data_IF_609570309135
#
_entry.id   IF_609570309135
#
_cell.length_a   1.000
_cell.length_b   1.000
_cell.length_c   1.000
_cell.angle_alpha   90.00
_cell.angle_beta   90.00
_cell.angle_gamma   90.00
#
_symmetry.space_group_name_H-M   'P 1'
#
loop_
_entity.id
_entity.type
_entity.pdbx_description
1 polymer ?
#
# COMPACT_ATOMS: atom_id res chain seq x y z
N UNK A 1 -20.96 10.05 76.81
CA UNK A 1 -20.96 9.96 75.17
C UNK A 1 -19.77 10.89 74.94
N UNK A 2 -18.66 10.73 74.19
CA UNK A 2 -17.55 11.14 73.76
C UNK A 2 -18.01 12.12 72.45
N UNK A 3 -18.01 13.38 72.49
CA UNK A 3 -18.21 13.92 71.46
C UNK A 3 -16.58 14.09 70.36
N UNK A 4 -16.74 13.21 69.64
CA UNK A 4 -15.48 13.17 68.49
C UNK A 4 -15.24 14.51 68.02
N UNK A 5 -14.21 15.26 69.00
CA UNK A 5 -13.97 16.08 67.92
C UNK A 5 -13.71 16.21 66.55
N UNK A 6 -14.08 17.04 65.37
CA UNK A 6 -14.05 17.08 64.56
C UNK A 6 -12.64 17.66 64.01
N UNK A 7 -11.40 16.89 63.42
CA UNK A 7 -9.88 17.63 63.50
C UNK A 7 -9.75 19.00 62.70
N UNK A 8 -9.67 19.77 63.27
CA UNK A 8 -9.19 21.20 62.96
C UNK A 8 -8.81 21.03 61.35
N UNK A 9 -8.99 22.08 60.43
CA UNK A 9 -8.33 21.77 59.07
C UNK A 9 -7.19 22.16 59.00
N UNK A 10 -6.79 21.13 58.40
CA UNK A 10 -4.58 21.78 58.47
C UNK A 10 -4.62 21.93 56.87
N UNK A 11 -4.43 23.05 56.49
CA UNK A 11 -4.13 23.78 55.02
C UNK A 11 -2.76 23.49 54.21
N UNK A 12 -1.66 22.74 55.41
CA UNK A 12 -0.47 22.05 54.85
C UNK A 12 -0.20 20.92 53.72
N UNK A 13 -1.09 20.10 55.06
CA UNK A 13 -1.69 18.77 54.86
C UNK A 13 -2.17 18.32 53.57
N UNK A 14 -3.51 19.77 53.35
CA UNK A 14 -4.29 19.54 52.08
C UNK A 14 -3.38 20.08 51.43
N UNK A 15 -2.76 20.65 51.50
CA UNK A 15 -1.74 21.14 49.98
C UNK A 15 -1.17 19.74 49.51
N UNK A 16 -0.72 19.75 50.64
CA UNK A 16 0.65 17.93 50.54
C UNK A 16 -0.22 17.12 49.64
N UNK A 17 -1.52 16.74 50.50
CA UNK A 17 -2.15 15.46 50.00
C UNK A 17 -2.84 15.64 48.13
N UNK A 18 -3.11 17.08 47.98
CA UNK A 18 -3.63 18.06 46.55
C UNK A 18 -2.51 17.73 45.51
N UNK A 19 -1.29 17.96 45.74
CA UNK A 19 0.02 17.66 45.29
C UNK A 19 0.42 15.84 45.15
N UNK A 20 0.23 15.60 45.74
CA UNK A 20 -0.02 13.81 45.68
C UNK A 20 -1.22 13.23 44.96
N UNK A 21 -1.97 13.71 45.31
CA UNK A 21 -3.00 13.53 44.09
C UNK A 21 -3.31 13.56 42.71
N UNK A 22 -2.15 14.91 42.47
CA UNK A 22 -1.59 15.17 40.91
C UNK A 22 -0.52 14.39 40.33
N UNK A 23 0.13 14.16 41.47
CA UNK A 23 1.59 12.76 40.99
C UNK A 23 0.79 11.50 40.40
N UNK A 24 -0.13 11.38 41.60
CA UNK A 24 -0.84 9.80 41.23
C UNK A 24 -1.47 9.82 40.49
N UNK A 25 -2.02 10.60 39.54
CA UNK A 25 -2.93 10.88 38.05
C UNK A 25 -4.70 11.29 38.73
N UNK A 26 -4.90 11.36 39.74
CA UNK A 26 -5.85 11.27 40.51
C UNK A 26 -6.45 12.79 40.57
N UNK A 27 -6.37 12.74 39.18
CA UNK A 27 -6.64 14.51 39.16
C UNK A 27 -8.39 14.94 39.16
N UNK A 28 -9.04 14.43 39.48
CA UNK A 28 -10.50 14.76 40.16
C UNK A 28 -10.82 14.97 41.52
N UNK A 29 -9.68 13.60 42.19
CA UNK A 29 -9.41 14.02 43.61
C UNK A 29 -8.66 15.21 43.95
N UNK A 30 -7.89 15.94 43.29
CA UNK A 30 -6.89 16.77 43.57
C UNK A 30 -7.73 18.35 42.80
N UNK A 31 -8.45 18.26 41.85
CA UNK A 31 -9.10 19.56 41.91
C UNK A 31 -10.26 19.89 43.06
N UNK A 32 -10.50 18.92 43.25
CA UNK A 32 -11.67 18.66 44.83
C UNK A 32 -10.57 19.35 46.02
N UNK A 33 -9.81 18.40 46.33
CA UNK A 33 -8.80 19.08 47.75
C UNK A 33 -8.40 20.19 47.20
N UNK A 34 -8.39 20.95 45.90
CA UNK A 34 -7.85 21.97 45.93
C UNK A 34 -8.96 23.52 46.03
N UNK A 35 -10.28 22.46 45.50
CA UNK A 35 -11.30 24.07 45.59
C UNK A 35 -11.87 23.70 47.06
N UNK A 36 -11.24 23.03 47.97
CA UNK A 36 -11.58 22.81 49.23
C UNK A 36 -10.97 23.97 49.63
N UNK A 37 -9.38 23.69 49.81
CA UNK A 37 -8.64 24.72 50.32
C UNK A 37 -8.40 25.81 49.95
N UNK A 38 -8.67 26.03 48.82
CA UNK A 38 -9.26 27.65 48.00
C UNK A 38 -10.45 28.15 49.14
N UNK A 39 -11.52 27.35 48.89
CA UNK A 39 -12.46 27.96 50.04
C UNK A 39 -12.38 27.94 50.95
N UNK A 40 -11.43 27.43 51.84
CA UNK A 40 -11.05 27.31 53.72
C UNK A 40 -9.80 28.82 53.64
N UNK A 41 -9.18 29.05 52.81
CA UNK A 41 -7.73 30.14 52.63
C UNK A 41 -8.15 31.09 51.96
N UNK A 42 -10.04 31.13 51.59
CA UNK A 42 -9.82 32.79 50.99
C UNK A 42 -9.78 33.83 51.81
N UNK A 43 -9.06 34.75 50.61
CA UNK A 43 -8.71 35.80 50.99
C UNK A 43 -7.33 35.97 52.15
N UNK A 44 -6.67 34.81 51.96
CA UNK A 44 -5.31 34.57 53.07
C UNK A 44 -4.43 33.83 51.76
N UNK A 45 -3.32 34.83 51.48
CA UNK A 45 -2.12 34.78 50.57
C UNK A 45 -1.21 34.50 51.15
N UNK A 46 -0.25 33.88 50.79
CA UNK A 46 -0.43 32.97 49.19
C UNK A 46 -1.32 31.84 49.01
N UNK A 47 -1.55 30.88 49.91
CA UNK A 47 -2.13 29.47 50.00
C UNK A 47 -3.77 29.50 48.85
N UNK A 48 -4.49 30.41 48.94
CA UNK A 48 -5.46 30.72 48.16
C UNK A 48 -4.97 30.61 46.97
N UNK A 49 -4.39 31.03 46.29
CA UNK A 49 -3.77 31.12 45.20
C UNK A 49 -2.54 30.42 44.52
N UNK A 50 -2.53 29.61 45.49
CA UNK A 50 -1.26 28.51 45.47
C UNK A 50 -2.72 26.77 44.86
N UNK A 51 -3.65 27.12 45.64
CA UNK A 51 -4.56 26.08 45.82
C UNK A 51 -5.27 26.00 44.14
N UNK A 52 -6.34 27.36 43.93
CA UNK A 52 -6.10 28.07 42.61
C UNK A 52 -5.47 27.35 41.61
N UNK A 53 -3.95 27.72 41.40
CA UNK A 53 -3.02 27.56 40.31
C UNK A 53 -2.73 26.12 40.07
N UNK A 54 -2.69 25.06 41.77
CA UNK A 54 -3.04 23.34 41.58
C UNK A 54 -4.29 22.69 41.29
N UNK A 55 -5.11 23.52 41.42
CA UNK A 55 -6.59 23.24 40.72
C UNK A 55 -6.51 23.47 39.63
N UNK A 56 -6.02 24.41 38.48
CA UNK A 56 -6.24 24.93 37.32
C UNK A 56 -5.10 23.85 36.72
N UNK A 57 -3.85 23.32 37.48
CA UNK A 57 -2.95 22.31 36.91
C UNK A 57 -3.72 20.66 36.50
N UNK A 58 -4.70 20.86 37.73
CA UNK A 58 -5.04 19.49 37.75
C UNK A 58 -6.10 19.28 36.91
N UNK A 59 -7.30 20.47 36.41
CA UNK A 59 -8.10 20.72 35.38
C UNK A 59 -7.37 19.82 34.04
N UNK A 60 -5.83 21.01 33.89
CA UNK A 60 -5.87 20.79 32.30
C UNK A 60 -5.15 19.29 32.19
N UNK A 61 -4.61 18.77 32.98
CA UNK A 61 -3.84 17.18 33.19
C UNK A 61 -5.62 16.43 32.49
N UNK A 62 -6.61 16.37 33.39
CA UNK A 62 -7.83 15.86 33.33
C UNK A 62 -8.61 16.03 32.07
N UNK A 63 -8.11 17.16 30.97
CA UNK A 63 -8.59 17.50 30.02
C UNK A 63 -10.01 18.44 30.09
N UNK A 64 -10.16 19.06 31.85
CA UNK A 64 -11.07 19.43 32.18
C UNK A 64 -11.35 21.34 31.75
N UNK A 65 -11.17 21.72 30.31
CA UNK A 65 -10.75 23.23 29.96
C UNK A 65 -11.85 24.01 30.93
N UNK A 66 -13.07 23.96 30.76
CA UNK A 66 -13.89 25.28 31.66
C UNK A 66 -13.93 25.09 33.60
N UNK A 67 -13.42 23.51 33.52
CA UNK A 67 -13.10 24.06 35.32
C UNK A 67 -10.95 24.58 35.91
N UNK A 68 -10.33 24.89 34.27
CA UNK A 68 -8.97 25.40 34.52
C UNK A 68 -9.37 26.55 34.63
N UNK A 69 -10.51 27.36 32.93
CA UNK A 69 -10.49 28.54 33.30
C UNK A 69 -11.17 29.04 34.24
N UNK A 70 -12.03 28.64 35.02
CA UNK A 70 -12.63 28.85 36.42
C UNK A 70 -11.53 28.95 37.42
N UNK A 71 -10.79 28.12 37.28
CA UNK A 71 -9.87 28.72 38.59
C UNK A 71 -8.72 29.26 38.74
N UNK A 72 -8.34 29.91 37.14
CA UNK A 72 -7.37 31.10 36.44
C UNK A 72 -8.09 32.25 37.03
N UNK A 73 -9.45 32.43 36.36
CA UNK A 73 -10.64 33.63 36.52
C UNK A 73 -10.55 34.50 38.18
N UNK A 74 -10.41 32.67 38.93
CA UNK A 74 -10.51 33.45 40.30
C UNK A 74 -8.97 33.55 40.93
N UNK A 75 -7.98 33.44 40.32
CA UNK A 75 -6.60 33.88 40.51
C UNK A 75 -6.40 35.38 40.21
N UNK A 76 -7.20 35.32 39.02
CA UNK A 76 -7.01 36.95 38.34
C UNK A 76 -7.87 37.66 38.87
N UNK A 77 -9.11 37.67 39.45
CA UNK A 77 -9.83 38.07 40.58
C UNK A 77 -9.87 38.56 41.55
N UNK A 78 -8.94 37.75 42.36
CA UNK A 78 -8.61 37.98 43.72
C UNK A 78 -6.69 39.35 43.22
N UNK A 79 -6.55 39.34 42.36
CA UNK A 79 -5.63 40.28 41.68
C UNK A 79 -3.73 39.80 42.64
N UNK A 80 -3.65 40.97 42.58
CA UNK A 80 -2.39 40.54 43.26
C UNK A 80 -1.64 41.46 44.66
N UNK A 81 -3.14 42.19 44.86
CA UNK A 81 -3.25 42.39 46.60
C UNK A 81 -3.10 41.58 47.78
N UNK A 82 -2.68 41.61 48.96
CA UNK A 82 -2.84 40.83 49.87
C UNK A 82 -1.73 39.67 50.09
N UNK A 83 -0.67 39.92 49.63
CA UNK A 83 0.64 38.97 49.57
C UNK A 83 1.60 40.26 50.57
N UNK A 84 2.08 39.48 51.44
CA UNK A 84 3.31 39.70 51.92
C UNK A 84 4.37 40.13 50.68
N UNK A 85 4.67 39.24 49.97
CA UNK A 85 5.29 39.72 48.74
C UNK A 85 4.39 40.15 47.57
N UNK A 86 4.86 41.20 47.06
CA UNK A 86 4.12 42.02 45.70
C UNK A 86 4.81 41.15 45.11
N UNK A 87 5.63 41.05 44.84
CA UNK A 87 6.22 40.22 43.43
C UNK A 87 5.41 38.95 42.80
N UNK A 88 5.39 38.04 44.52
CA UNK A 88 4.50 37.08 44.26
C UNK A 88 3.23 37.08 43.50
N UNK A 89 2.21 37.76 44.15
CA UNK A 89 1.54 38.38 43.09
C UNK A 89 1.08 38.76 42.25
N UNK A 90 1.86 39.50 41.79
CA UNK A 90 2.30 39.77 40.38
C UNK A 90 2.51 38.34 39.72
N UNK A 91 3.09 37.78 39.70
CA UNK A 91 3.87 36.50 39.45
C UNK A 91 2.86 35.58 39.07
N UNK A 92 1.49 35.65 40.23
CA UNK A 92 0.45 34.77 39.87
C UNK A 92 -0.79 34.99 39.29
N UNK A 93 -0.94 36.42 39.23
CA UNK A 93 -1.84 37.51 37.78
C UNK A 93 -1.10 37.05 37.01
N UNK A 94 0.19 37.50 36.21
CA UNK A 94 0.75 37.22 35.11
C UNK A 94 0.45 35.90 34.38
N UNK A 95 0.46 34.55 35.70
CA UNK A 95 0.73 33.18 34.93
C UNK A 95 -0.38 33.05 34.99
N UNK A 96 -1.65 33.31 35.76
CA UNK A 96 -2.93 33.09 35.67
C UNK A 96 -3.31 33.89 34.22
N UNK A 97 -2.90 34.61 34.12
CA UNK A 97 -3.59 35.54 32.80
C UNK A 97 -2.88 35.16 31.42
N UNK A 98 -1.85 34.78 31.27
CA UNK A 98 -1.60 33.71 30.10
C UNK A 98 -1.28 32.81 29.69
N UNK A 99 -2.05 31.68 30.75
CA UNK A 99 -2.38 30.13 30.59
C UNK A 99 -4.79 30.82 30.78
N UNK A 100 -4.64 31.59 30.88
CA UNK A 100 -6.37 31.95 30.52
C UNK A 100 -6.47 32.79 29.01
N UNK A 101 -5.01 33.52 28.43
CA UNK A 101 -5.32 34.04 27.04
C UNK A 101 -5.16 33.69 25.69
N UNK A 102 -4.54 31.81 26.13
CA UNK A 102 -4.75 31.29 24.92
C UNK A 102 -3.92 31.84 24.18
N UNK A 103 -3.00 32.84 23.95
CA UNK A 103 -1.85 33.51 22.91
C UNK A 103 -0.47 32.71 23.48
N UNK A 104 0.38 33.22 22.42
CA UNK A 104 1.82 31.83 22.68
C UNK A 104 2.65 32.57 23.45
N UNK A 105 3.09 31.23 24.29
CA UNK A 105 3.64 31.63 25.71
C UNK A 105 5.06 32.08 25.05
N UNK A 106 6.06 32.37 25.53
CA UNK A 106 7.78 32.78 25.03
C UNK A 106 8.00 32.91 26.42
N UNK A 107 8.98 31.79 26.38
CA UNK A 107 9.69 31.55 27.75
C UNK A 107 10.48 33.09 27.97
N UNK A 108 10.72 34.11 27.57
CA UNK A 108 11.59 35.56 27.54
C UNK A 108 10.41 35.64 28.68
N UNK A 109 9.07 35.88 28.45
CA UNK A 109 7.93 36.77 28.58
C UNK A 109 7.38 35.61 30.25
N UNK A 110 7.96 34.94 30.74
CA UNK A 110 7.85 34.25 31.86
C UNK A 110 8.60 34.85 33.28
N UNK A 111 7.99 36.14 34.04
CA UNK A 111 8.80 37.00 35.00
C UNK A 111 10.01 36.03 35.51
N UNK A 112 11.10 36.60 36.09
CA UNK A 112 11.89 35.48 36.85
C UNK A 112 11.58 35.87 38.27
N UNK A 113 11.50 34.40 38.67
CA UNK A 113 10.72 34.49 40.24
C UNK A 113 11.08 33.05 40.65
N UNK A 114 11.35 32.98 41.90
CA UNK A 114 11.45 31.63 42.72
C UNK A 114 10.51 30.42 42.11
N UNK A 115 9.39 30.96 42.14
CA UNK A 115 8.31 30.01 41.89
C UNK A 115 7.88 29.81 40.31
N UNK A 116 8.83 30.35 39.07
CA UNK A 116 8.98 30.46 37.85
C UNK A 116 9.20 28.96 37.50
N UNK A 117 9.32 28.29 38.07
CA UNK A 117 9.19 26.39 37.60
C UNK A 117 7.86 26.34 37.39
N UNK A 118 6.91 26.89 38.24
CA UNK A 118 5.50 26.05 38.15
C UNK A 118 4.75 26.68 37.32
N UNK A 119 5.19 27.89 36.67
CA UNK A 119 4.83 28.67 35.61
C UNK A 119 5.16 27.74 34.73
N UNK A 120 6.50 27.64 34.46
CA UNK A 120 6.64 26.73 33.31
C UNK A 120 6.16 25.59 33.26
N UNK A 121 5.62 24.64 34.17
CA UNK A 121 5.02 23.32 34.52
C UNK A 121 3.71 23.73 33.67
N UNK A 122 2.96 24.49 34.35
CA UNK A 122 1.35 24.63 33.75
C UNK A 122 1.30 25.71 32.84
N UNK A 123 2.27 26.62 32.09
CA UNK A 123 2.27 27.17 30.74
C UNK A 123 2.32 25.73 29.70
N UNK A 124 3.19 25.13 29.65
CA UNK A 124 3.92 24.24 28.91
C UNK A 124 3.12 23.02 28.59
N UNK A 125 2.10 23.10 29.90
CA UNK A 125 1.28 21.76 29.62
C UNK A 125 -0.16 22.46 29.19
N UNK A 126 -0.35 23.99 28.85
CA UNK A 126 -1.43 25.05 28.23
C UNK A 126 -0.91 24.56 26.77
N UNK A 127 0.60 25.13 26.17
CA UNK A 127 0.42 24.86 25.46
C UNK A 127 0.50 23.72 24.09
N UNK A 128 0.71 22.31 24.58
CA UNK A 128 0.41 21.02 24.48
C UNK A 128 -1.18 21.18 24.31
N UNK A 129 -2.01 21.29 25.37
CA UNK A 129 -3.45 21.74 25.09
C UNK A 129 -3.95 22.35 23.93
N UNK A 130 -3.42 23.51 23.55
CA UNK A 130 -3.27 24.54 22.19
C UNK A 130 -2.67 23.99 21.00
N UNK A 131 -1.82 22.51 20.89
CA UNK A 131 -1.06 22.23 20.12
C UNK A 131 0.02 23.13 19.35
N UNK A 132 0.97 23.71 20.76
CA UNK A 132 1.83 24.44 19.73
C UNK A 132 3.05 23.96 20.27
N UNK A 133 3.62 22.80 19.83
CA UNK A 133 4.48 21.49 20.32
C UNK A 133 5.50 22.50 20.87
N UNK A 134 6.01 23.24 20.07
CA UNK A 134 7.51 23.61 19.90
C UNK A 134 7.53 24.48 21.02
N UNK A 135 6.94 25.51 21.56
CA UNK A 135 6.51 26.55 22.81
C UNK A 135 6.45 25.98 23.91
N UNK A 136 5.94 24.73 23.64
CA UNK A 136 5.25 23.58 24.84
C UNK A 136 6.84 23.08 25.07
N UNK A 137 7.58 22.30 24.48
CA UNK A 137 8.71 21.57 24.46
C UNK A 137 9.83 22.69 25.01
N UNK A 138 9.91 23.55 24.63
CA UNK A 138 10.81 24.55 25.36
C UNK A 138 10.11 25.15 26.76
N UNK A 139 9.57 25.31 27.09
CA UNK A 139 8.73 25.32 28.57
C UNK A 139 9.26 23.69 29.49
N UNK A 140 8.28 23.16 29.05
CA UNK A 140 8.90 21.63 29.60
C UNK A 140 10.18 21.26 30.02
N UNK A 141 10.76 21.47 28.96
CA UNK A 141 12.25 21.01 28.87
C UNK A 141 12.96 22.40 30.08
N UNK A 142 12.95 23.04 30.32
CA UNK A 142 13.41 24.43 31.01
C UNK A 142 12.87 23.82 32.42
N UNK A 143 11.50 23.83 32.27
CA UNK A 143 10.86 22.95 33.72
C UNK A 143 11.77 22.08 34.24
N UNK A 144 11.84 20.86 33.35
CA UNK A 144 12.53 19.46 33.96
C UNK A 144 14.18 19.92 34.05
N UNK A 145 14.63 20.97 33.78
CA UNK A 145 16.16 21.39 34.30
C UNK A 145 15.99 22.25 35.17
N UNK A 146 14.98 23.21 35.62
CA UNK A 146 14.41 23.50 36.86
C UNK A 146 15.02 23.25 38.37
N UNK A 147 15.65 24.02 38.92
CA UNK A 147 15.72 23.74 40.56
C UNK A 147 15.69 24.15 41.71
N UNK A 148 13.67 24.35 41.75
CA UNK A 148 13.01 25.25 43.12
C UNK A 148 13.71 25.74 44.12
N UNK A 149 13.26 26.05 44.72
CA UNK A 149 13.72 26.49 46.00
C UNK A 149 13.73 25.69 47.33
N UNK A 150 13.93 25.66 48.40
CA UNK A 150 13.53 24.20 49.50
C UNK A 150 12.13 24.68 49.52
N UNK A 151 11.85 25.73 50.13
CA UNK A 151 10.45 26.47 50.27
C UNK A 151 9.35 25.91 49.33
N UNK A 152 9.91 25.72 47.39
CA UNK A 152 8.90 25.42 46.72
C UNK A 152 9.27 24.20 46.20
N UNK A 153 10.11 23.03 46.89
CA UNK A 153 10.68 21.92 46.80
C UNK A 153 9.67 20.90 46.63
N UNK A 154 7.95 21.25 46.58
CA UNK A 154 7.35 20.01 46.15
C UNK A 154 6.82 20.35 44.82
N UNK A 155 7.17 21.54 44.22
CA UNK A 155 7.32 21.69 42.34
C UNK A 155 7.46 20.71 41.55
N UNK A 156 9.02 20.36 42.11
CA UNK A 156 9.84 19.29 41.70
C UNK A 156 9.54 17.88 41.47
N UNK A 157 8.41 17.60 42.24
CA UNK A 157 7.50 15.95 42.14
C UNK A 157 6.80 16.61 41.14
N UNK A 158 6.33 17.47 40.25
CA UNK A 158 5.89 17.30 38.73
C UNK A 158 6.37 17.23 37.72
N UNK A 159 7.66 17.06 38.21
CA UNK A 159 8.85 16.42 37.00
C UNK A 159 8.60 15.42 36.23
N UNK A 160 8.41 14.05 36.48
CA UNK A 160 7.45 13.12 35.94
C UNK A 160 6.66 13.20 35.17
N UNK A 161 5.59 14.30 35.62
CA UNK A 161 4.47 14.28 34.73
C UNK A 161 5.15 15.18 33.45
N UNK A 162 5.32 15.84 33.25
CA UNK A 162 6.13 17.23 32.19
C UNK A 162 7.08 16.57 31.47
N UNK A 163 7.67 15.40 31.83
CA UNK A 163 8.78 14.76 31.31
C UNK A 163 8.11 13.62 30.00
N UNK A 164 6.88 13.01 30.30
CA UNK A 164 5.55 12.19 29.70
C UNK A 164 5.39 12.88 28.60
N UNK A 165 4.82 14.55 28.82
CA UNK A 165 4.26 15.94 27.66
C UNK A 165 5.87 15.82 26.84
N UNK A 166 7.01 16.04 27.24
CA UNK A 166 8.18 16.70 26.91
C UNK A 166 8.41 15.38 25.42
N UNK A 167 8.56 14.09 26.05
CA UNK A 167 8.91 13.01 25.63
C UNK A 167 7.76 13.09 23.66
N UNK A 168 6.55 12.91 24.27
CA UNK A 168 5.71 12.89 23.22
C UNK A 168 5.72 14.22 22.40
N UNK A 169 5.69 15.49 22.93
CA UNK A 169 6.29 16.32 22.03
C UNK A 169 7.67 16.15 21.00
N UNK A 170 8.60 15.93 21.73
CA UNK A 170 10.05 15.52 21.26
C UNK A 170 9.63 14.35 20.20
N UNK A 171 8.97 13.74 20.16
CA UNK A 171 8.58 12.24 19.18
C UNK A 171 7.46 13.04 18.02
N UNK A 172 6.82 13.25 18.41
CA UNK A 172 5.64 14.06 17.44
C UNK A 172 5.92 15.29 16.87
N UNK A 173 6.76 15.81 17.11
CA UNK A 173 7.97 17.27 16.44
C UNK A 173 8.64 16.55 15.45
N UNK A 174 9.75 15.66 15.60
CA UNK A 174 10.72 15.04 15.02
C UNK A 174 10.07 13.87 13.66
N UNK A 175 8.77 13.05 14.12
CA UNK A 175 8.06 12.96 13.34
C UNK A 175 7.71 13.95 11.86
N UNK A 176 7.09 14.90 12.32
CA UNK A 176 6.32 15.93 11.67
C UNK A 176 7.51 16.35 10.72
N UNK A 177 8.94 16.77 11.18
CA UNK A 177 10.04 17.03 10.55
C UNK A 177 10.36 16.02 9.32
N UNK A 178 10.59 14.73 9.95
CA UNK A 178 11.03 13.86 8.73
C UNK A 178 9.92 13.34 7.66
N UNK A 179 8.69 13.56 8.20
CA UNK A 179 7.45 13.21 7.54
C UNK A 179 6.12 13.77 6.85
N UNK A 180 6.38 14.90 7.63
CA UNK A 180 5.54 15.98 7.19
C UNK A 180 4.98 15.92 6.10
N UNK A 181 6.31 15.95 4.75
CA UNK A 181 6.00 16.61 3.65
C UNK A 181 5.70 15.21 2.99
N UNK A 182 5.33 14.22 3.25
CA UNK A 182 4.96 12.74 2.36
C UNK A 182 4.15 13.02 1.01
N UNK A 183 4.65 13.09 0.01
CA UNK A 183 3.81 12.81 -1.14
C UNK A 183 3.75 11.55 -1.64
N UNK A 184 4.81 10.97 -2.03
CA UNK A 184 4.47 9.80 -3.17
C UNK A 184 3.93 8.31 -2.39
N UNK A 185 3.39 7.40 -2.74
CA UNK A 185 3.02 6.18 -2.02
C UNK A 185 3.81 5.78 -1.11
N UNK A 186 5.16 5.58 -1.48
CA UNK A 186 5.98 4.98 -0.66
C UNK A 186 6.50 5.95 0.10
N UNK A 187 6.66 7.06 0.40
CA UNK A 187 6.34 7.91 1.35
C UNK A 187 5.77 8.07 2.54
N UNK A 188 4.39 8.08 1.59
CA UNK A 188 3.26 7.98 2.78
C UNK A 188 2.93 6.77 3.38
N UNK A 189 3.91 5.73 2.59
CA UNK A 189 3.39 4.34 3.55
C UNK A 189 4.20 4.26 5.05
N UNK A 190 5.87 4.69 4.30
CA UNK A 190 6.83 4.75 5.40
C UNK A 190 6.33 5.60 6.29
N UNK A 191 5.85 7.15 6.09
CA UNK A 191 5.40 8.04 7.19
C UNK A 191 4.15 6.94 7.99
N UNK A 192 2.97 6.33 7.72
CA UNK A 192 2.42 5.98 8.44
C UNK A 192 2.88 5.06 9.36
N UNK A 193 3.28 4.22 8.96
CA UNK A 193 4.03 3.00 9.52
C UNK A 193 5.51 3.36 10.98
N UNK A 194 5.44 4.72 10.31
CA UNK A 194 6.49 5.07 11.49
C UNK A 194 5.57 6.29 13.05
N UNK A 195 4.66 6.71 12.28
CA UNK A 195 3.52 7.53 13.07
C UNK A 195 2.81 6.05 14.22
N UNK A 196 2.67 4.97 13.58
CA UNK A 196 2.03 3.74 14.22
C UNK A 196 2.68 3.53 14.89
N UNK A 197 4.03 3.68 15.19
CA UNK A 197 5.01 3.70 15.81
C UNK A 197 5.33 4.02 16.99
N UNK A 198 4.53 5.51 16.79
CA UNK A 198 4.88 6.15 18.18
C UNK A 198 3.80 6.18 19.26
N UNK A 199 4.69 5.61 20.66
CA UNK A 199 3.82 5.34 21.70
C UNK A 199 3.59 6.47 22.32
N UNK A 200 2.56 7.33 21.69
CA UNK A 200 2.27 8.77 22.55
C UNK A 200 1.22 8.45 23.57
N UNK A 201 1.00 9.31 25.08
CA UNK A 201 -0.01 9.38 25.97
C UNK A 201 -1.35 9.68 25.64
N UNK A 202 -2.11 8.80 25.89
CA UNK A 202 -3.45 9.18 25.23
C UNK A 202 -4.55 9.07 26.77
N UNK A 203 -5.58 10.46 27.50
CA UNK A 203 -5.81 11.29 25.86
C UNK A 203 -5.17 12.82 25.94
N UNK A 204 -4.50 12.45 24.79
CA UNK A 204 -3.62 14.54 24.73
C UNK A 204 -4.08 14.81 23.76
N UNK A 205 -3.58 16.16 23.31
CA UNK A 205 -3.71 17.13 21.85
C UNK A 205 -2.88 16.34 21.00
N UNK A 206 -1.43 15.99 21.25
CA UNK A 206 -0.90 15.13 20.39
C UNK A 206 -1.02 13.97 19.74
N UNK A 207 -1.47 13.36 20.64
CA UNK A 207 -2.26 11.90 20.26
C UNK A 207 -3.83 12.19 19.32
N UNK A 208 -4.62 13.06 19.96
CA UNK A 208 -5.49 13.63 18.60
C UNK A 208 -5.12 14.31 17.43
N UNK A 209 -4.02 14.96 17.38
CA UNK A 209 -4.00 15.08 16.09
C UNK A 209 -2.81 13.98 14.95
N UNK A 210 -2.37 13.24 15.87
CA UNK A 210 -1.70 12.02 15.39
C UNK A 210 -2.40 11.04 14.39
N UNK A 211 -3.85 10.98 15.65
CA UNK A 211 -5.10 10.16 14.56
C UNK A 211 -5.33 11.08 13.34
N UNK A 212 -5.88 12.02 13.73
CA UNK A 212 -6.04 13.10 12.10
C UNK A 212 -5.24 12.97 11.01
N UNK A 213 -3.97 13.26 11.26
CA UNK A 213 -2.80 13.29 10.49
C UNK A 213 -2.80 11.48 9.68
N UNK A 214 -3.00 10.85 10.85
CA UNK A 214 -3.00 9.45 10.25
C UNK A 214 -4.14 9.10 9.56
N UNK A 215 -5.21 9.41 9.77
CA UNK A 215 -6.71 9.75 8.59
C UNK A 215 -5.78 9.80 7.33
N UNK A 216 -5.99 11.33 7.63
CA UNK A 216 -5.59 12.19 6.15
C UNK A 216 -5.01 11.47 5.15
N UNK A 217 -3.30 11.07 5.80
CA UNK A 217 -2.34 10.05 5.39
C UNK A 217 -2.72 8.52 4.35
N UNK A 218 -4.06 7.61 5.40
CA UNK A 218 -4.45 6.37 4.79
C UNK A 218 -5.45 6.93 3.95
N UNK A 219 -6.15 7.88 3.85
CA UNK A 219 -7.25 8.11 2.84
C UNK A 219 -6.34 8.42 1.05
N UNK A 220 -5.27 9.47 1.76
CA UNK A 220 -4.31 10.01 0.44
C UNK A 220 -3.84 8.98 -0.61
N UNK A 221 -2.82 7.34 0.12
CA UNK A 221 -2.60 6.70 -0.18
C UNK A 221 -3.51 5.55 -0.64
N UNK A 222 -4.30 5.57 -0.09
CA UNK A 222 -6.00 4.70 -0.82
C UNK A 222 -6.41 5.34 -2.11
N UNK A 223 -6.48 6.55 -2.10
CA UNK A 223 -6.75 7.43 -3.24
C UNK A 223 -5.68 7.09 -4.30
N UNK A 224 -3.98 7.13 -4.10
CA UNK A 224 -3.02 7.41 -4.96
C UNK A 224 -3.02 5.71 -5.91
N UNK A 225 -2.98 4.58 -4.81
CA UNK A 225 -3.16 3.23 -5.31
C UNK A 225 -4.23 3.02 -6.09
N UNK A 226 -6.08 3.51 -6.14
CA UNK A 226 -6.76 3.42 -6.86
C UNK A 226 -6.27 4.11 -8.13
N UNK A 227 -5.72 5.43 -8.14
CA UNK A 227 -5.24 5.99 -9.62
C UNK A 227 -4.10 5.61 -9.73
N UNK A 228 -3.07 4.71 -9.16
CA UNK A 228 -2.03 3.93 -10.16
C UNK A 228 -2.46 2.36 -11.00
N UNK A 229 -3.83 2.05 -10.02
CA UNK A 229 -4.40 0.79 -10.75
C UNK A 229 -5.16 0.80 -11.79
N UNK A 230 -5.89 1.77 -12.06
CA UNK A 230 -6.63 2.84 -13.11
C UNK A 230 -5.67 2.97 -13.99
N UNK A 231 -4.74 3.76 -13.75
CA UNK A 231 -3.95 4.08 -14.83
C UNK A 231 -3.04 2.95 -15.83
N UNK A 232 -2.73 1.59 -14.96
CA UNK A 232 -2.37 0.41 -15.56
C UNK A 232 -3.18 -0.10 -16.00
N UNK A 233 -4.35 -0.49 -16.08
CA UNK A 233 -5.76 -0.75 -16.55
C UNK A 233 -6.02 0.18 -17.55
N UNK A 234 -6.06 1.37 -17.99
CA UNK A 234 -6.23 2.50 -18.84
C UNK A 234 -5.13 2.00 -19.75
N UNK A 235 -3.55 2.10 -19.60
CA UNK A 235 -2.27 1.96 -20.58
C UNK A 235 -2.69 0.29 -21.15
N UNK A 236 -3.09 -0.87 -20.58
CA UNK A 236 -3.52 -1.75 -20.86
C UNK A 236 -4.27 -1.95 -22.33
N UNK A 237 -5.65 -1.51 -21.50
CA UNK A 237 -6.27 -1.35 -22.86
C UNK A 237 -6.07 -0.52 -24.05
N UNK A 238 -5.65 0.54 -23.82
CA UNK A 238 -4.72 1.13 -24.61
C UNK A 238 -4.03 0.69 -26.22
N UNK A 239 -2.94 -0.09 -25.10
CA UNK A 239 -2.40 -1.30 -25.79
C UNK A 239 -2.98 -2.17 -26.73
N UNK A 240 -3.68 -2.78 -25.84
CA UNK A 240 -4.68 -3.70 -26.57
C UNK A 240 -5.37 -3.04 -28.14
N UNK A 241 -6.07 -2.22 -27.45
CA UNK A 241 -7.00 -1.54 -28.70
C UNK A 241 -6.01 -1.05 -29.72
N UNK A 242 -4.74 -0.80 -29.66
CA UNK A 242 -4.02 -0.56 -30.58
C UNK A 242 -3.19 -1.62 -31.07
N UNK A 243 -2.83 -2.91 -30.66
CA UNK A 243 -1.85 -3.80 -31.07
C UNK A 243 -2.92 -4.93 -31.44
N UNK A 244 -4.20 -5.21 -30.92
CA UNK A 244 -5.10 -6.16 -31.70
C UNK A 244 -5.91 -6.39 -33.19
N UNK A 245 -5.85 -5.36 -33.84
CA UNK A 245 -6.61 -5.05 -34.65
C UNK A 245 -5.21 -5.70 -35.84
N UNK A 246 -3.66 -5.51 -35.46
CA UNK A 246 -3.05 -5.60 -36.53
C UNK A 246 -2.43 -6.93 -36.15
N UNK A 247 -2.41 -7.82 -35.30
CA UNK A 247 -2.55 -8.97 -35.09
C UNK A 247 -3.55 -9.55 -35.59
N UNK A 248 -4.80 -9.51 -35.57
CA UNK A 248 -5.78 -9.66 -36.20
C UNK A 248 -5.76 -10.36 -37.32
N UNK A 249 -5.18 -8.96 -38.41
CA UNK A 249 -4.87 -9.24 -39.58
C UNK A 249 -3.94 -9.80 -39.80
N UNK A 250 -2.96 -10.47 -39.08
CA UNK A 250 -1.58 -11.30 -39.45
C UNK A 250 -2.18 -12.56 -39.14
N UNK A 251 -2.94 -12.93 -37.85
CA UNK A 251 -4.07 -14.21 -38.36
C UNK A 251 -4.92 -14.20 -39.79
N UNK A 252 -5.15 -13.53 -40.00
CA UNK A 252 -5.97 -13.81 -40.78
C UNK A 252 -5.44 -13.89 -42.45
N UNK A 253 -4.08 -13.47 -42.59
CA UNK A 253 -3.31 -13.45 -43.36
C UNK A 253 -2.68 -14.97 -43.36
N UNK A 254 -1.94 -15.62 -41.99
CA UNK A 254 -1.56 -16.60 -41.60
C UNK A 254 -2.82 -18.04 -42.05
N UNK A 255 -3.73 -17.81 -41.70
CA UNK A 255 -5.07 -18.92 -42.10
C UNK A 255 -5.14 -19.49 -43.61
N UNK A 256 -5.09 -17.87 -44.41
CA UNK A 256 -5.46 -17.66 -45.79
C UNK A 256 -4.10 -18.47 -46.25
N UNK A 257 -2.72 -18.14 -45.93
CA UNK A 257 -1.58 -18.47 -46.45
C UNK A 257 -1.25 -20.57 -46.01
N UNK A 258 -1.56 -21.19 -44.88
CA UNK A 258 -1.81 -21.53 -44.53
C UNK A 258 -2.66 -23.02 -45.33
N UNK A 259 -3.76 -22.06 -45.36
CA UNK A 259 -5.17 -22.93 -46.41
C UNK A 259 -4.17 -23.55 -47.50
N UNK A 260 -3.21 -22.77 -48.26
CA UNK A 260 -2.54 -22.80 -49.46
C UNK A 260 -1.10 -23.68 -49.60
N UNK A 261 -0.66 -24.13 -48.20
CA UNK A 261 0.06 -24.98 -47.28
C UNK A 261 1.84 -24.07 -48.27
N UNK A 262 1.06 -22.74 -47.81
CA UNK A 262 2.33 -21.87 -47.76
C UNK A 262 3.06 -21.65 -46.29
N UNK A 263 3.70 -22.21 -45.99
CA UNK A 263 4.07 -22.26 -44.19
C UNK A 263 5.10 -20.98 -43.75
N UNK A 264 5.46 -21.28 -44.61
CA UNK A 264 7.03 -19.77 -44.70
C UNK A 264 6.39 -18.76 -44.95
N UNK A 265 5.24 -18.69 -45.68
CA UNK A 265 4.75 -17.33 -45.91
C UNK A 265 3.60 -16.98 -44.40
N UNK A 266 3.21 -18.08 -44.18
CA UNK A 266 2.50 -17.97 -43.01
C UNK A 266 3.21 -17.55 -41.81
N UNK A 267 4.04 -18.21 -41.60
CA UNK A 267 5.36 -17.67 -40.60
C UNK A 267 5.86 -16.34 -40.52
N UNK A 268 6.11 -15.66 -41.86
CA UNK A 268 6.43 -14.59 -42.12
C UNK A 268 5.32 -13.12 -42.08
N UNK A 269 4.37 -13.88 -41.94
CA UNK A 269 2.50 -13.04 -42.17
C UNK A 269 3.09 -12.41 -40.53
N UNK A 270 3.03 -13.51 -39.51
CA UNK A 270 2.87 -13.63 -37.95
C UNK A 270 4.29 -13.16 -37.67
N UNK A 271 5.90 -13.02 -37.90
CA UNK A 271 6.90 -12.25 -37.53
C UNK A 271 6.81 -11.13 -38.00
N UNK A 272 6.17 -10.50 -38.94
CA UNK A 272 6.44 -9.22 -39.81
C UNK A 272 5.23 -7.94 -38.75
N UNK A 273 4.58 -8.77 -37.15
CA UNK A 273 3.77 -7.77 -36.44
C UNK A 273 4.81 -7.00 -35.43
N UNK A 274 4.76 -6.16 -34.77
CA UNK A 274 5.49 -5.87 -33.65
C UNK A 274 4.46 -5.84 -32.58
N UNK A 275 4.69 -6.55 -31.52
CA UNK A 275 3.69 -6.31 -30.26
C UNK A 275 4.85 -5.73 -28.96
N UNK A 276 4.40 -5.46 -28.57
CA UNK A 276 4.31 -5.36 -26.71
C UNK A 276 3.84 -5.60 -25.87
N UNK A 277 2.13 -5.42 -26.27
CA UNK A 277 1.93 -6.54 -25.46
C UNK A 277 2.11 -8.35 -24.63
N UNK A 278 2.62 -8.32 -23.31
CA UNK A 278 2.81 -9.72 -23.19
C UNK A 278 1.95 -10.44 -23.62
N UNK A 279 0.79 -10.29 -23.06
CA UNK A 279 -0.33 -11.76 -23.70
C UNK A 279 -0.28 -11.95 -25.08
N UNK A 280 -0.23 -10.89 -25.79
CA UNK A 280 -0.06 -10.99 -27.28
C UNK A 280 1.58 -11.34 -27.87
N UNK A 281 2.56 -11.23 -27.47
CA UNK A 281 3.98 -11.78 -27.31
C UNK A 281 3.97 -13.03 -27.10
N UNK A 282 3.30 -13.80 -26.40
CA UNK A 282 3.19 -15.00 -26.19
C UNK A 282 2.64 -15.69 -27.44
N UNK A 283 0.94 -15.02 -27.74
CA UNK A 283 0.61 -15.96 -28.79
C UNK A 283 1.06 -15.48 -29.99
N UNK A 284 1.68 -14.35 -30.79
CA UNK A 284 2.81 -14.85 -31.64
C UNK A 284 3.73 -15.73 -31.82
N UNK A 285 4.35 -15.95 -30.76
CA UNK A 285 5.42 -17.28 -30.42
C UNK A 285 4.84 -18.22 -30.49
N UNK A 286 3.40 -18.59 -30.04
CA UNK A 286 3.23 -20.09 -30.13
C UNK A 286 2.34 -20.00 -31.82
N UNK A 287 2.05 -19.05 -32.11
CA UNK A 287 1.68 -19.03 -33.99
C UNK A 287 3.17 -19.21 -34.78
N UNK A 288 3.88 -18.55 -34.23
CA UNK A 288 5.65 -18.88 -34.91
C UNK A 288 5.73 -20.35 -34.90
N UNK A 289 5.83 -20.89 -34.20
CA UNK A 289 6.28 -22.24 -33.72
C UNK A 289 5.49 -23.17 -34.57
N UNK A 290 3.76 -22.93 -34.43
CA UNK A 290 2.85 -23.82 -35.37
C UNK A 290 3.41 -23.29 -36.81
N UNK A 291 3.67 -22.32 -37.51
CA UNK A 291 4.12 -22.03 -38.79
C UNK A 291 5.41 -23.03 -38.88
N UNK A 292 6.21 -23.13 -37.90
CA UNK A 292 7.79 -23.51 -38.44
C UNK A 292 7.40 -25.29 -37.92
N UNK A 293 6.78 -25.78 -37.77
CA UNK A 293 6.50 -26.76 -37.28
C UNK A 293 5.57 -27.47 -38.74
N UNK A 294 4.72 -26.61 -39.25
CA UNK A 294 3.71 -26.89 -41.12
C UNK A 294 4.78 -27.05 -42.20
N UNK A 295 5.88 -26.13 -42.30
CA UNK A 295 7.14 -25.92 -42.97
C UNK A 295 7.57 -27.39 -42.74
N UNK A 296 8.03 -27.87 -41.70
CA UNK A 296 9.19 -29.08 -41.17
C UNK A 296 8.36 -30.23 -41.33
N UNK A 297 6.99 -30.13 -41.30
CA UNK A 297 5.59 -31.16 -41.64
C UNK A 297 5.86 -31.17 -43.31
N UNK A 298 5.80 -30.30 -44.02
CA UNK A 298 5.63 -30.24 -45.46
C UNK A 298 7.04 -31.11 -46.08
N UNK A 299 8.45 -30.53 -45.44
CA UNK A 299 9.15 -30.92 -45.84
C UNK A 299 9.82 -32.21 -45.34
N UNK A 300 9.41 -33.08 -44.20
CA UNK A 300 9.52 -34.10 -43.99
C UNK A 300 8.33 -34.77 -45.12
N UNK A 301 7.49 -34.67 -45.33
CA UNK A 301 6.19 -35.76 -46.34
C UNK A 301 6.64 -36.04 -47.38
N UNK A 302 7.52 -34.39 -47.83
CA UNK A 302 7.93 -34.65 -49.06
C UNK A 302 9.09 -35.40 -49.13
N UNK A 303 9.89 -35.25 -48.54
CA UNK A 303 10.79 -36.69 -48.13
C UNK A 303 10.37 -38.26 -48.37
N UNK A 304 9.75 -38.17 -47.77
CA UNK A 304 9.28 -39.73 -47.47
C UNK A 304 8.85 -40.17 -48.55
N UNK A 305 7.93 -39.33 -49.04
CA UNK A 305 6.90 -39.70 -50.43
C UNK A 305 8.46 -39.67 -51.59
N UNK A 306 9.38 -39.25 -51.63
CA UNK A 306 10.04 -39.49 -52.82
C UNK A 306 11.36 -40.73 -52.31
N UNK A 307 11.57 -41.17 -51.37
CA UNK A 307 11.82 -42.03 -50.59
C UNK A 307 11.46 -43.71 -50.47
N UNK A 308 10.40 -42.93 -50.29
CA UNK A 308 9.36 -44.60 -50.18
C UNK A 308 8.22 -44.84 -51.05
N UNK A 309 7.99 -43.77 -51.39
CA UNK A 309 6.27 -43.99 -51.97
C UNK A 309 5.31 -44.16 -51.49
N UNK A 310 4.20 -43.63 -51.62
CA UNK A 310 2.72 -44.57 -51.08
C UNK A 310 2.31 -45.08 -52.23
N UNK A 311 1.68 -46.19 -51.42
CA UNK A 311 0.99 -47.09 -52.00
C UNK A 311 -0.33 -47.34 -51.73
N UNK A 312 -1.62 -46.86 -51.96
CA UNK A 312 -2.51 -46.65 -51.38
C UNK A 312 -3.26 -45.91 -52.42
N UNK A 313 -4.81 -45.77 -52.37
CA UNK A 313 -5.91 -45.20 -53.48
C UNK A 313 -5.91 -43.59 -52.94
N UNK A 314 -5.42 -42.67 -53.98
CA UNK A 314 -5.45 -41.07 -53.89
C UNK A 314 -6.55 -40.48 -54.70
N UNK A 315 -7.22 -39.98 -54.20
CA UNK A 315 -8.37 -39.16 -54.60
C UNK A 315 -7.99 -37.71 -54.41
N UNK A 316 -7.86 -37.12 -56.31
CA UNK A 316 -7.26 -35.92 -56.37
C UNK A 316 -8.36 -34.99 -57.76
N UNK A 317 -8.97 -33.90 -57.04
CA UNK A 317 -10.05 -33.56 -58.58
C UNK A 317 -10.82 -34.71 -58.92
N UNK A 318 -11.43 -35.41 -58.36
CA UNK A 318 -11.97 -36.71 -58.79
C UNK A 318 -11.63 -37.93 -59.68
N UNK A 319 -10.54 -37.54 -59.63
CA UNK A 319 -9.44 -38.43 -59.94
C UNK A 319 -9.01 -39.48 -59.33
N UNK A 320 -8.82 -41.17 -59.36
CA UNK A 320 -8.64 -42.20 -58.14
C UNK A 320 -7.44 -42.51 -58.95
N UNK A 321 -6.33 -42.48 -58.30
CA UNK A 321 -4.23 -42.71 -58.20
C UNK A 321 -4.38 -43.92 -57.38
N UNK A 322 -3.68 -44.38 -57.73
CA UNK A 322 -2.75 -45.83 -57.38
C UNK A 322 -2.06 -45.84 -56.13
N UNK A 323 -1.75 -44.57 -55.59
CA UNK A 323 -0.48 -43.99 -55.57
C UNK A 323 0.43 -42.80 -55.18
N UNK A 324 1.16 -42.21 -54.37
CA UNK A 324 2.34 -41.05 -55.07
C UNK A 324 3.56 -41.56 -54.97
N UNK A 325 4.14 -41.28 -56.31
CA UNK A 325 5.54 -41.49 -56.65
C UNK A 325 6.68 -40.85 -56.35
N UNK A 326 6.22 -39.20 -55.99
CA UNK A 326 7.15 -38.69 -55.55
C UNK A 326 6.40 -37.25 -54.95
N UNK A 327 7.13 -36.03 -54.41
CA UNK A 327 6.50 -34.83 -54.32
C UNK A 327 7.53 -33.67 -54.36
N UNK A 328 7.42 -32.51 -54.84
CA UNK A 328 7.99 -31.66 -54.67
C UNK A 328 7.43 -30.70 -53.98
N UNK A 329 7.57 -29.11 -54.06
CA UNK A 329 7.38 -28.07 -52.67
C UNK A 329 5.53 -27.66 -53.83
N UNK A 330 5.59 -27.65 -54.93
CA UNK A 330 4.42 -27.55 -56.03
C UNK A 330 3.62 -28.63 -55.81
N UNK A 331 4.28 -29.67 -56.18
CA UNK A 331 3.48 -30.43 -56.80
C UNK A 331 3.32 -31.84 -56.66
N UNK A 332 2.79 -32.82 -56.69
CA UNK A 332 2.36 -34.28 -56.04
C UNK A 332 2.64 -35.02 -57.12
N UNK A 333 3.72 -36.40 -57.21
CA UNK A 333 3.69 -37.07 -58.79
C UNK A 333 3.20 -38.20 -58.22
N UNK A 334 1.47 -38.74 -58.84
CA UNK A 334 0.71 -39.80 -58.46
C UNK A 334 1.08 -40.71 -59.47
N UNK A 335 0.72 -41.57 -59.37
CA UNK A 335 0.75 -43.19 -59.92
C UNK A 335 -0.36 -43.77 -60.40
N UNK A 336 0.10 -43.55 -62.34
CA UNK A 336 -0.58 -44.35 -62.67
C UNK A 336 -0.61 -45.53 -63.33
N UNK A 337 -1.11 -46.17 -64.16
CA UNK A 337 -0.59 -47.96 -64.87
C UNK A 337 0.13 -47.30 -65.58
N UNK A 338 0.45 -46.55 -66.54
CA UNK A 338 2.00 -46.43 -67.09
C UNK A 338 2.63 -44.73 -67.07
N UNK A 339 3.09 -45.18 -65.65
CA UNK A 339 4.36 -43.65 -65.25
C UNK A 339 3.64 -43.13 -64.22
N UNK A 340 3.96 -41.80 -64.17
CA UNK A 340 3.44 -40.88 -63.35
C UNK A 340 2.94 -39.40 -64.21
N UNK A 341 1.49 -38.85 -63.00
CA UNK A 341 0.86 -37.74 -63.31
C UNK A 341 0.97 -36.74 -62.80
N UNK A 342 1.33 -34.87 -62.93
CA UNK A 342 1.43 -34.45 -62.15
C UNK A 342 0.03 -33.38 -61.60
N UNK A 343 -0.31 -33.23 -60.11
CA UNK A 343 -1.05 -32.81 -59.07
C UNK A 343 -0.65 -31.58 -58.40
N UNK A 344 -1.18 -30.83 -57.93
CA UNK A 344 -1.32 -29.86 -57.13
C UNK A 344 -1.67 -30.24 -55.27
N UNK A 345 -0.70 -29.79 -54.53
CA UNK A 345 -1.00 -29.82 -53.05
C UNK A 345 -2.94 -29.74 -52.71
N UNK A 346 -3.28 -28.35 -53.32
CA UNK A 346 -4.33 -28.56 -53.03
C UNK A 346 -5.56 -29.34 -53.35
N UNK A 347 -5.46 -29.88 -54.61
CA UNK A 347 -6.18 -30.89 -55.37
C UNK A 347 -6.48 -32.21 -54.72
N UNK A 348 -5.43 -32.31 -53.68
CA UNK A 348 -6.12 -34.23 -52.97
C UNK A 348 -6.20 -33.04 -51.64
N UNK A 349 -7.58 -33.89 -50.87
CA UNK A 349 -8.17 -33.58 -49.98
C UNK A 349 -7.07 -33.66 -48.60
N UNK A 350 -7.54 -32.32 -47.83
CA UNK A 350 -6.73 -32.23 -46.51
C UNK A 350 -6.43 -33.75 -45.89
N UNK A 351 -7.52 -33.92 -45.71
CA UNK A 351 -7.82 -35.48 -45.06
C UNK A 351 -7.21 -36.75 -45.30
N UNK A 352 -6.95 -36.56 -46.80
CA UNK A 352 -6.47 -37.43 -47.06
C UNK A 352 -4.79 -37.31 -46.99
N UNK A 353 -4.12 -36.12 -47.11
CA UNK A 353 -3.26 -35.96 -46.63
C UNK A 353 -2.69 -36.13 -45.28
N UNK A 354 -3.45 -35.88 -44.37
CA UNK A 354 -3.66 -36.47 -42.79
C UNK A 354 -3.45 -37.94 -42.83
N UNK A 355 -4.63 -38.57 -43.53
CA UNK A 355 -4.17 -40.31 -43.37
C UNK A 355 -2.59 -40.35 -44.01
N UNK A 356 -1.86 -39.97 -45.04
CA UNK A 356 -0.75 -40.32 -46.25
C UNK A 356 0.42 -40.19 -45.02
N UNK A 357 0.44 -39.10 -44.23
CA UNK A 357 1.40 -37.93 -43.02
C UNK A 357 1.50 -39.09 -41.73
N UNK A 358 -0.02 -39.31 -41.33
CA UNK A 358 0.47 -40.32 -40.07
C UNK A 358 0.42 -41.95 -40.82
N UNK A 359 0.20 -42.63 -41.92
CA UNK A 359 1.36 -43.69 -42.07
C UNK A 359 3.00 -42.86 -41.91
N UNK A 360 3.16 -42.55 -41.99
CA UNK A 360 4.62 -42.38 -42.08
C UNK A 360 5.58 -41.63 -40.85
N UNK A 361 4.52 -41.56 -39.39
CA UNK A 361 4.67 -41.02 -38.21
C UNK A 361 5.01 -41.61 -37.32
N UNK A 362 6.25 -41.87 -37.61
CA UNK A 362 7.03 -43.35 -36.67
C UNK A 362 7.30 -42.89 -35.22
N UNK A 363 7.76 -41.80 -35.18
CA UNK A 363 8.14 -41.12 -33.77
C UNK A 363 7.48 -40.26 -33.07
N UNK A 364 7.73 -39.81 -32.02
CA UNK A 364 7.14 -38.29 -31.54
C UNK A 364 6.87 -37.11 -32.39
N UNK A 365 7.83 -36.95 -33.13
CA UNK A 365 8.12 -35.47 -33.39
C UNK A 365 7.18 -35.39 -34.71
N UNK A 366 7.07 -36.37 -35.45
CA UNK A 366 6.68 -36.64 -36.79
C UNK A 366 4.82 -36.18 -36.68
N UNK A 367 4.85 -36.97 -35.46
CA UNK A 367 3.36 -37.11 -34.77
C UNK A 367 2.42 -35.99 -34.13
N UNK A 368 3.34 -35.14 -33.99
CA UNK A 368 3.64 -34.04 -32.73
C UNK A 368 3.22 -32.59 -34.76
N UNK A 369 4.00 -33.39 -35.58
CA UNK A 369 4.07 -32.15 -37.04
C UNK A 369 2.76 -32.64 -37.44
N UNK A 370 2.68 -33.80 -37.81
CA UNK A 370 1.22 -34.48 -38.23
C UNK A 370 -0.36 -33.79 -37.44
N UNK A 371 -0.12 -33.61 -36.19
CA UNK A 371 -1.04 -33.04 -35.39
C UNK A 371 -1.39 -31.82 -35.76
N UNK A 372 -0.11 -30.79 -35.60
CA UNK A 372 -0.26 -29.60 -36.05
C UNK A 372 -0.93 -29.25 -37.53
N UNK A 373 -0.18 -30.21 -38.41
CA UNK A 373 -1.18 -30.06 -39.84
C UNK A 373 -2.70 -30.91 -39.43
N UNK A 374 -3.16 -31.56 -38.87
CA UNK A 374 -4.38 -31.67 -38.93
C UNK A 374 -5.52 -30.52 -38.10
N UNK A 375 -4.02 -30.25 -37.25
CA UNK A 375 -5.01 -28.66 -36.67
C UNK A 375 -5.43 -27.84 -37.51
N UNK A 376 -4.19 -27.64 -38.27
CA UNK A 376 -4.51 -26.33 -39.20
C UNK A 376 -5.43 -26.61 -40.71
N UNK A 377 -5.50 -27.96 -40.73
CA UNK A 377 -6.66 -28.29 -41.55
C UNK A 377 -8.00 -28.84 -41.35
N UNK A 378 -8.18 -28.10 -39.83
CA UNK A 378 -9.62 -28.72 -39.17
C UNK A 378 -10.09 -29.84 -39.00
N UNK A 379 -9.07 -30.61 -39.00
CA UNK A 379 -9.39 -31.86 -38.62
C UNK A 379 -9.07 -32.54 -37.24
N UNK A 380 -9.65 -31.84 -36.14
CA UNK A 380 -9.64 -31.74 -34.90
C UNK A 380 -9.83 -33.13 -34.03
N UNK A 381 -10.29 -33.52 -34.34
CA UNK A 381 -10.29 -35.11 -33.57
C UNK A 381 -8.70 -36.24 -34.21
N UNK A 382 -8.65 -36.13 -35.51
CA UNK A 382 -7.03 -36.63 -35.78
C UNK A 382 -5.98 -35.75 -34.71
N UNK A 383 -6.01 -34.66 -35.20
CA UNK A 383 -5.38 -33.53 -34.56
C UNK A 383 -4.96 -33.85 -33.17
N UNK A 384 -6.44 -33.96 -32.30
CA UNK A 384 -6.09 -34.59 -30.93
C UNK A 384 -5.25 -36.01 -30.98
N UNK A 385 -5.72 -36.70 -30.97
CA UNK A 385 -5.23 -38.51 -31.34
C UNK A 385 -3.27 -38.06 -31.62
N UNK A 386 -3.02 -37.53 -32.89
CA UNK A 386 -2.29 -37.07 -33.27
C UNK A 386 -1.11 -36.62 -31.70
N UNK A 387 -1.78 -35.32 -31.25
CA UNK A 387 -1.18 -34.75 -30.19
C UNK A 387 -1.09 -35.88 -28.67
N UNK A 388 -1.84 -36.49 -28.96
CA UNK A 388 -1.62 -37.11 -27.62
C UNK A 388 -0.64 -38.48 -27.70
N UNK A 389 -0.89 -39.23 -28.82
CA UNK A 389 0.45 -40.39 -29.10
C UNK A 389 1.80 -39.48 -28.78
N UNK A 390 1.77 -37.99 -29.29
CA UNK A 390 3.08 -37.26 -29.39
C UNK A 390 3.41 -37.04 -28.11
N UNK A 391 2.41 -36.72 -27.28
CA UNK A 391 2.68 -35.93 -25.94
C UNK A 391 3.40 -37.28 -24.71
N UNK A 392 2.52 -38.41 -25.44
CA UNK A 392 2.54 -39.42 -24.20
C UNK A 392 4.23 -40.10 -24.55
N UNK A 393 4.47 -39.95 -25.89
CA UNK A 393 6.28 -40.79 -26.12
C UNK A 393 7.27 -39.44 -25.77
N UNK A 394 6.85 -38.16 -26.19
CA UNK A 394 7.67 -36.64 -25.23
C UNK A 394 6.73 -35.41 -24.76
N UNK A 395 7.04 -35.65 -23.44
CA UNK A 395 6.17 -34.95 -22.64
C UNK A 395 6.39 -33.44 -23.11
N UNK A 396 7.53 -32.86 -22.96
CA UNK A 396 7.85 -31.67 -23.53
C UNK A 396 6.93 -30.81 -24.22
N UNK A 397 6.00 -31.68 -25.20
CA UNK A 397 5.11 -30.75 -26.12
C UNK A 397 3.95 -30.77 -24.97
N UNK A 398 3.77 -31.08 -24.02
CA UNK A 398 2.48 -30.35 -23.03
C UNK A 398 1.97 -29.29 -23.09
N UNK A 399 3.02 -28.33 -23.24
CA UNK A 399 3.38 -27.14 -23.09
C UNK A 399 2.39 -26.36 -23.88
N UNK A 400 2.95 -26.71 -25.20
CA UNK A 400 2.76 -26.55 -26.38
C UNK A 400 1.62 -26.84 -26.72
N UNK A 401 0.90 -27.66 -26.43
CA UNK A 401 -0.20 -28.86 -26.39
C UNK A 401 -1.31 -27.58 -26.09
N UNK A 402 -1.62 -27.27 -25.26
CA UNK A 402 -2.36 -26.05 -24.30
C UNK A 402 -2.45 -24.92 -25.77
N UNK A 403 -1.83 -24.22 -26.53
CA UNK A 403 -2.34 -23.60 -26.80
C UNK A 403 -3.29 -24.01 -28.74
N UNK A 404 -2.87 -25.44 -28.76
CA UNK A 404 -3.64 -25.71 -30.03
C UNK A 404 -5.20 -26.45 -29.12
N UNK A 405 -5.59 -26.72 -27.89
CA UNK A 405 -6.73 -26.77 -27.46
C UNK A 405 -7.68 -25.75 -27.25
N UNK A 406 -6.85 -24.19 -26.78
CA UNK A 406 -7.25 -23.34 -26.84
C UNK A 406 -7.85 -22.30 -27.68
N UNK A 407 -6.96 -22.96 -29.00
CA UNK A 407 -6.99 -21.75 -30.53
C UNK A 407 -7.69 -22.76 -31.62
N UNK A 408 -8.67 -21.96 -32.49
CA UNK A 408 -8.95 -22.51 -33.56
C UNK A 408 -7.71 -22.06 -34.31
N UNK A 409 -7.54 -22.92 -35.74
CA UNK A 409 -6.75 -22.36 -36.86
C UNK A 409 -6.82 -21.14 -37.55
#
# INVERSE_FOLDING_TARGET
MSASATPAFDANREFDDGCQQIIDGKYPAARATFARLASETKNQQPTYDWALLNQAAAALLDQQESQMRQALQEVENAGSGGFADPQLGAFFLDTARRANMRSAIVLSDIPDHPAKPFALFLLGLTDVQLGRFNDAKTLLETFTLSQPSASLSWIDKYKPIARKYLEDSRAWLAWREQYGSAKSPAEIRSALEKLRALKLQKPTTISAEALLVERTLANRLGEAEKAEKSAQEKQHRDLLAREEPRWNAALESFRRLAAIYNFTGAASAIKKVKLTEPSLRQTQSNYQNAADWLAQWKATLINDLNARTFNGTVVASDTQYSGISGATADKLKMKVPYGSAETTWLKVPAATLVMISSSFATDADRQWRCGVFAWAVGQTNAARQLFDAACSAKPSYKEARKFFDQTKP
#
